data_IF_649464604871
#
_entry.id   IF_649464604871
#
_cell.length_a   1.000
_cell.length_b   1.000
_cell.length_c   1.000
_cell.angle_alpha   90.00
_cell.angle_beta   90.00
_cell.angle_gamma   90.00
#
_symmetry.space_group_name_H-M   'P 1'
#
loop_
_entity.id
_entity.type
_entity.pdbx_description
1 polymer ?
#
# COMPACT_ATOMS: atom_id res chain seq x y z
N UNK A 1 4.72 19.31 5.15
CA UNK A 1 3.82 20.06 4.38
C UNK A 1 3.45 18.46 3.66
N UNK A 2 2.44 18.10 3.32
CA UNK A 2 2.38 16.76 2.70
C UNK A 2 0.70 17.39 1.83
N UNK A 3 1.73 16.80 0.28
CA UNK A 3 0.17 17.33 -0.67
C UNK A 3 0.56 16.32 -1.90
N UNK A 4 0.12 15.21 -1.33
CA UNK A 4 0.45 13.72 -1.99
C UNK A 4 -0.27 12.95 -2.09
N UNK A 5 -1.73 12.77 -2.55
CA UNK A 5 -2.74 11.65 -2.62
C UNK A 5 -3.57 12.45 -3.00
N UNK A 6 -4.63 12.25 -4.06
CA UNK A 6 -6.12 12.51 -4.43
C UNK A 6 -6.64 10.89 -3.47
N UNK A 7 -7.71 11.32 -2.71
CA UNK A 7 -8.85 11.08 -1.89
C UNK A 7 -9.09 9.71 -2.56
N UNK A 8 -8.62 9.58 -3.86
CA UNK A 8 -9.53 8.48 -5.00
C UNK A 8 -8.01 7.17 -5.47
N UNK A 9 -6.98 7.64 -4.35
CA UNK A 9 -5.95 6.73 -4.72
C UNK A 9 -5.38 7.26 -5.96
N UNK A 10 -5.86 7.56 -6.86
CA UNK A 10 -4.85 7.81 -8.13
C UNK A 10 -4.05 8.46 -8.56
N UNK A 11 -2.94 8.47 -8.75
CA UNK A 11 -1.43 8.87 -9.29
C UNK A 11 -0.67 9.90 -8.35
N UNK A 12 -0.94 9.58 -7.26
CA UNK A 12 -0.49 10.37 -5.96
C UNK A 12 0.89 9.23 -5.19
N UNK A 13 0.02 7.91 -4.99
CA UNK A 13 -0.13 7.13 -3.64
C UNK A 13 1.44 6.15 -3.77
N UNK A 14 1.63 5.72 -5.38
CA UNK A 14 2.94 4.77 -5.45
C UNK A 14 4.54 5.44 -5.41
N UNK A 15 5.10 6.28 -5.43
CA UNK A 15 5.81 7.07 -5.28
C UNK A 15 6.00 7.37 -3.33
N UNK A 16 4.99 7.65 -2.77
CA UNK A 16 5.28 8.05 -1.27
C UNK A 16 5.32 7.09 -0.44
N UNK A 17 4.09 5.67 -1.64
CA UNK A 17 4.25 4.79 -0.31
C UNK A 17 5.46 3.77 -0.71
N UNK A 18 6.42 3.76 -1.79
CA UNK A 18 7.47 3.18 -2.16
C UNK A 18 8.36 3.76 -1.16
N UNK A 19 8.53 4.92 -1.15
CA UNK A 19 9.31 5.82 0.00
C UNK A 19 9.40 5.08 1.67
N UNK A 20 8.19 5.28 2.14
CA UNK A 20 7.81 4.70 3.55
C UNK A 20 7.74 3.31 3.03
N UNK A 21 7.80 2.33 2.50
CA UNK A 21 8.21 1.17 2.31
C UNK A 21 10.25 0.48 1.93
N UNK A 22 10.59 1.64 1.59
CA UNK A 22 12.32 2.02 2.23
C UNK A 22 12.56 2.45 3.48
N UNK A 23 12.27 3.17 3.71
CA UNK A 23 12.39 3.83 5.17
C UNK A 23 12.10 2.22 6.15
N UNK A 24 11.06 1.54 5.90
CA UNK A 24 10.68 0.53 6.83
C UNK A 24 11.53 -0.61 6.51
N UNK A 25 12.10 -0.21 5.25
CA UNK A 25 12.95 -2.08 4.71
C UNK A 25 14.11 -1.16 5.61
N UNK A 26 15.30 -0.16 5.38
CA UNK A 26 15.94 0.33 6.40
C UNK A 26 16.04 -0.14 7.57
N UNK A 27 14.93 0.64 8.36
CA UNK A 27 15.31 0.24 10.00
C UNK A 27 14.62 -1.17 9.63
N UNK A 28 14.73 -1.98 9.53
CA UNK A 28 14.98 -4.19 9.26
C UNK A 28 13.49 -4.47 9.24
N UNK A 29 12.61 -3.90 9.04
CA UNK A 29 11.19 -4.09 9.02
C UNK A 29 10.88 -4.51 7.49
N UNK A 30 9.70 -5.35 7.12
CA UNK A 30 9.09 -5.93 6.33
C UNK A 30 7.76 -5.05 5.77
N UNK A 31 7.84 -4.55 4.94
CA UNK A 31 6.63 -3.69 3.56
C UNK A 31 6.55 -3.92 2.35
N UNK A 32 5.18 -4.04 2.00
CA UNK A 32 5.29 -3.52 0.54
C UNK A 32 3.98 -2.43 0.22
N UNK A 33 4.28 -1.93 -1.09
CA UNK A 33 3.54 -0.60 -2.02
C UNK A 33 2.43 -1.26 -2.28
N UNK A 34 0.92 -0.72 -2.64
CA UNK A 34 0.43 -1.45 -3.16
C UNK A 34 -0.53 -0.16 -3.43
N UNK A 35 -0.28 0.00 -5.15
CA UNK A 35 -1.10 1.08 -5.63
C UNK A 35 -2.53 1.50 -6.17
N UNK A 36 -3.45 0.08 -5.77
CA UNK A 36 -4.47 -0.11 -6.22
C UNK A 36 -5.86 1.16 -5.69
N UNK A 37 -6.39 1.14 -6.50
CA UNK A 37 -7.74 2.19 -5.20
C UNK A 37 -8.31 1.35 -4.58
N UNK A 38 -9.11 2.28 -3.62
CA UNK A 38 -9.69 1.37 -2.50
C UNK A 38 -11.64 1.65 -2.97
N UNK A 39 -11.58 3.11 -4.27
CA UNK A 39 -13.06 2.36 -4.91
C UNK A 39 -13.27 2.00 -5.49
N UNK A 40 -12.20 0.78 -6.20
CA UNK A 40 -12.33 0.08 -6.79
C UNK A 40 -12.24 -1.42 -6.82
N UNK A 41 -13.20 -2.31 -6.86
CA UNK A 41 -13.80 -3.50 -5.91
C UNK A 41 -12.43 -4.92 -6.38
N UNK A 42 -12.12 -4.24 -7.92
CA UNK A 42 -10.79 -5.21 -8.46
C UNK A 42 -9.41 -4.82 -7.44
N UNK A 43 -9.58 -3.68 -7.68
CA UNK A 43 -8.18 -3.11 -6.71
C UNK A 43 -8.03 -3.28 -5.62
N UNK A 44 -9.78 -3.90 -4.89
CA UNK A 44 -9.51 -3.92 -3.26
C UNK A 44 -8.97 -5.73 -3.37
N UNK A 45 -9.64 -6.42 -4.09
CA UNK A 45 -9.27 -7.81 -4.08
C UNK A 45 -7.94 -7.62 -4.55
N UNK A 46 -7.20 -7.16 -5.48
CA UNK A 46 -5.65 -7.09 -5.57
C UNK A 46 -5.08 -7.03 -4.56
N UNK A 47 -5.64 -5.74 -4.02
CA UNK A 47 -4.91 -5.44 -2.75
C UNK A 47 -4.86 -6.27 -1.29
N UNK A 48 -6.08 -6.84 -1.03
CA UNK A 48 -5.76 -8.33 -0.16
C UNK A 48 -5.38 -9.19 -0.72
N UNK A 49 -5.31 -10.10 -1.89
CA UNK A 49 -4.85 -10.90 -2.71
C UNK A 49 -3.31 -10.99 -2.36
N UNK A 50 -2.49 -9.69 -2.62
CA UNK A 50 -1.21 -9.43 -2.31
C UNK A 50 -0.66 -9.44 -1.27
N UNK A 51 -1.39 -8.87 -0.08
CA UNK A 51 -1.28 -8.86 0.86
C UNK A 51 -1.02 -10.35 1.68
N UNK A 52 -2.18 -11.11 1.36
CA UNK A 52 -1.63 -13.08 1.78
C UNK A 52 -0.85 -13.27 0.73
N UNK A 53 -0.28 -13.34 -0.34
CA UNK A 53 0.61 -13.84 -0.95
C UNK A 53 1.54 -13.53 -0.17
N UNK A 54 2.48 -12.25 0.01
CA UNK A 54 3.24 -11.59 0.90
C UNK A 54 3.14 -12.41 2.05
N UNK A 55 2.17 -12.31 3.00
CA UNK A 55 2.71 -12.49 4.96
C UNK A 55 1.76 -13.76 5.08
N UNK A 56 0.79 -14.16 4.52
CA UNK A 56 -0.06 -15.40 4.94
C UNK A 56 -1.36 -14.91 5.46
N UNK A 57 -1.35 -13.98 5.87
CA UNK A 57 -2.75 -13.59 6.65
C UNK A 57 -2.69 -11.97 7.02
N UNK A 58 -4.07 -11.50 7.50
CA UNK A 58 -4.26 -10.05 7.23
C UNK A 58 -4.74 -10.09 9.01
N UNK A 59 -3.90 -9.38 9.98
CA UNK A 59 -4.17 -8.98 11.17
C UNK A 59 -4.76 -8.03 11.42
N UNK A 60 -4.55 -6.76 10.70
CA UNK A 60 -5.17 -5.30 11.39
C UNK A 60 -5.67 -4.59 9.76
N UNK A 61 -6.73 -4.15 9.80
CA UNK A 61 -7.27 -3.50 8.75
C UNK A 61 -7.22 -1.72 9.58
N UNK A 62 -6.74 -0.80 8.80
CA UNK A 62 -6.73 0.56 9.57
C UNK A 62 -7.81 1.47 8.23
#
# INVERSE_FOLDING_TARGET
NDLGGAVDGSGGSSQAAEQVVGEIKAMGGHAIANGSSVTDDAGVANLVKQTLEAYGRIDVLI
#
